data_IF_425692684079
#
_entry.id   IF_425692684079
#
_cell.length_a   1.000
_cell.length_b   1.000
_cell.length_c   1.000
_cell.angle_alpha   90.00
_cell.angle_beta   90.00
_cell.angle_gamma   90.00
#
_symmetry.space_group_name_H-M   'P 1'
#
loop_
_entity.id
_entity.type
_entity.pdbx_description
1 polymer ?
#
# COMPACT_ATOMS: atom_id res chain seq x y z
N UNK A 1 -1.42 -28.77 16.30
CA UNK A 1 -2.83 -27.56 15.69
C UNK A 1 -3.12 -27.11 14.81
N UNK A 2 -2.31 -27.22 13.83
CA UNK A 2 -2.87 -26.79 12.56
C UNK A 2 -3.18 -27.95 11.91
N UNK A 3 -3.13 -29.23 11.94
CA UNK A 3 -3.69 -30.31 11.44
C UNK A 3 -5.17 -30.28 11.98
N UNK A 4 -5.30 -30.00 13.00
CA UNK A 4 -6.65 -30.30 14.08
C UNK A 4 -7.80 -28.90 13.63
N UNK A 5 -6.95 -27.51 12.80
CA UNK A 5 -7.49 -26.62 12.34
C UNK A 5 -7.92 -26.52 10.69
N UNK A 6 -6.86 -27.06 10.42
CA UNK A 6 -7.03 -27.38 9.05
C UNK A 6 -7.58 -29.15 8.10
N UNK A 7 -7.55 -30.12 9.12
CA UNK A 7 -7.47 -31.63 8.37
C UNK A 7 -9.10 -31.79 9.08
N UNK A 8 -9.09 -31.36 10.36
CA UNK A 8 -10.68 -31.91 10.73
C UNK A 8 -11.83 -31.01 10.35
N UNK A 9 -12.59 -32.01 9.89
CA UNK A 9 -14.20 -32.06 8.90
C UNK A 9 -14.99 -30.83 9.25
N UNK A 10 -14.64 -31.06 11.31
CA UNK A 10 -16.18 -30.59 11.61
C UNK A 10 -15.20 -28.89 12.02
N UNK A 11 -14.35 -29.06 12.44
CA UNK A 11 -13.44 -27.28 12.75
C UNK A 11 -13.07 -26.59 11.18
N UNK A 12 -12.91 -27.37 10.41
CA UNK A 12 -13.19 -26.49 8.92
C UNK A 12 -13.85 -25.91 8.23
N UNK A 13 -15.31 -27.34 8.56
CA UNK A 13 -16.08 -26.75 8.25
C UNK A 13 -17.38 -25.48 8.84
N UNK A 14 -16.65 -25.68 10.12
CA UNK A 14 -17.46 -24.66 11.19
C UNK A 14 -16.69 -22.88 10.63
N UNK A 15 -15.34 -23.07 10.36
CA UNK A 15 -14.99 -21.60 9.21
C UNK A 15 -16.17 -20.86 8.40
N UNK A 16 -16.03 -22.11 7.26
CA UNK A 16 -17.12 -21.76 6.34
C UNK A 16 -18.60 -21.46 7.12
N UNK A 17 -19.58 -21.75 7.48
CA UNK A 17 -20.85 -21.92 8.11
C UNK A 17 -20.69 -20.58 8.77
N UNK A 18 -20.22 -20.47 9.50
CA UNK A 18 -20.11 -19.24 10.15
C UNK A 18 -19.58 -17.73 9.17
N UNK A 19 -18.68 -18.21 8.46
CA UNK A 19 -18.71 -16.66 7.42
C UNK A 19 -19.61 -17.28 6.54
N UNK A 20 -20.56 -17.76 6.10
CA UNK A 20 -21.47 -17.98 4.36
C UNK A 20 -22.25 -17.03 4.64
N UNK A 21 -22.66 -15.98 4.19
CA UNK A 21 -24.31 -15.19 4.47
C UNK A 21 -25.48 -15.88 4.16
N UNK A 22 -25.03 -17.14 3.03
CA UNK A 22 -26.49 -17.62 2.62
C UNK A 22 -26.48 -18.65 3.57
N UNK A 23 -25.55 -19.22 4.61
CA UNK A 23 -26.19 -20.73 5.52
C UNK A 23 -27.27 -20.00 6.44
N UNK A 24 -28.52 -20.25 6.34
CA UNK A 24 -29.36 -20.16 7.05
C UNK A 24 -30.02 -21.36 8.26
N UNK A 25 -28.63 -22.32 8.79
CA UNK A 25 -29.07 -23.28 9.38
C UNK A 25 -29.47 -23.22 10.82
N UNK A 26 -30.26 -24.18 11.28
CA UNK A 26 -30.27 -23.60 12.73
C UNK A 26 -29.80 -23.47 13.84
N UNK A 27 -28.63 -22.48 14.25
CA UNK A 27 -27.98 -22.21 15.19
C UNK A 27 -26.77 -20.95 13.79
N UNK A 28 -27.26 -20.75 12.79
CA UNK A 28 -26.63 -19.68 12.08
C UNK A 28 -26.55 -18.46 13.08
N UNK A 29 -25.27 -17.82 13.02
CA UNK A 29 -25.01 -16.47 13.73
C UNK A 29 -25.99 -15.33 12.82
N UNK A 30 -26.25 -14.31 13.71
CA UNK A 30 -26.58 -13.22 13.07
C UNK A 30 -26.00 -12.59 12.32
N UNK A 31 -26.15 -11.95 11.45
CA UNK A 31 -25.93 -11.20 9.92
C UNK A 31 -24.34 -10.27 10.63
N UNK A 32 -24.81 -9.82 11.12
CA UNK A 32 -23.44 -8.55 12.28
C UNK A 32 -22.63 -9.63 12.86
N UNK A 33 -22.76 -10.61 13.57
CA UNK A 33 -21.94 -11.57 13.75
C UNK A 33 -21.03 -12.25 12.63
N UNK A 34 -21.93 -12.61 11.39
CA UNK A 34 -21.25 -13.38 10.04
C UNK A 34 -20.26 -11.98 9.88
N UNK A 35 -20.42 -10.87 9.54
CA UNK A 35 -19.34 -10.13 9.49
C UNK A 35 -18.30 -10.06 9.91
N UNK A 36 -18.26 -9.62 11.42
CA UNK A 36 -16.86 -9.77 12.71
C UNK A 36 -16.63 -11.19 12.03
N UNK A 37 -17.43 -12.34 12.08
CA UNK A 37 -16.60 -13.41 11.48
C UNK A 37 -15.64 -13.40 10.63
N UNK A 38 -16.12 -12.45 9.48
CA UNK A 38 -15.49 -12.90 8.36
C UNK A 38 -14.09 -11.50 8.31
N UNK A 39 -14.24 -10.52 9.13
CA UNK A 39 -13.57 -9.53 9.38
C UNK A 39 -12.09 -10.26 9.51
N UNK A 40 -12.25 -11.03 11.09
CA UNK A 40 -11.49 -12.03 11.70
C UNK A 40 -10.94 -13.45 11.31
N UNK A 41 -11.34 -13.78 10.25
CA UNK A 41 -11.26 -14.73 9.06
C UNK A 41 -10.14 -13.88 8.16
N UNK A 42 -10.34 -13.55 7.73
CA UNK A 42 -9.28 -12.30 6.68
C UNK A 42 -8.17 -12.51 7.55
N UNK A 43 -8.54 -11.14 8.27
CA UNK A 43 -7.08 -11.04 9.38
C UNK A 43 -6.42 -12.94 9.96
N UNK A 44 -6.99 -13.79 10.19
CA UNK A 44 -6.17 -14.84 10.58
C UNK A 44 -5.93 -15.30 9.23
N UNK A 45 -6.13 -15.25 8.02
CA UNK A 45 -5.41 -15.68 6.95
C UNK A 45 -4.48 -15.35 6.49
N UNK A 46 -4.43 -13.59 6.47
CA UNK A 46 -2.96 -13.35 6.36
C UNK A 46 -1.96 -13.96 7.47
N UNK A 47 -2.18 -13.98 9.14
CA UNK A 47 -1.09 -14.40 9.71
C UNK A 47 -0.49 -15.84 9.38
N UNK A 48 -1.53 -16.66 8.87
CA UNK A 48 -1.30 -18.15 8.65
C UNK A 48 -0.82 -18.46 7.35
N UNK A 49 -0.96 -17.11 6.04
CA UNK A 49 -0.38 -17.36 4.90
C UNK A 49 1.42 -17.35 5.14
N UNK A 50 1.44 -16.30 6.25
CA UNK A 50 2.86 -16.08 6.69
C UNK A 50 3.73 -16.86 7.10
N UNK A 51 2.99 -18.07 7.54
CA UNK A 51 3.39 -19.04 8.43
C UNK A 51 3.63 -20.52 7.61
N UNK A 52 2.53 -20.65 6.37
CA UNK A 52 2.20 -21.91 5.46
C UNK A 52 1.23 -21.72 4.75
N UNK A 53 1.73 -20.67 3.52
CA UNK A 53 0.89 -20.20 2.25
C UNK A 53 -0.03 -21.50 1.69
N UNK A 54 0.81 -22.96 1.77
CA UNK A 54 0.23 -23.87 1.31
C UNK A 54 -1.06 -24.54 1.99
N UNK A 55 -1.26 -24.33 3.45
CA UNK A 55 -2.18 -24.68 4.22
C UNK A 55 -3.80 -23.57 3.63
N UNK A 56 -3.57 -22.37 3.40
CA UNK A 56 -4.94 -21.66 2.79
C UNK A 56 -4.89 -21.34 1.31
N UNK A 57 -3.96 -21.55 0.80
CA UNK A 57 -4.27 -21.84 -0.59
C UNK A 57 -4.80 -22.95 -1.59
N UNK A 58 -3.87 -24.40 -0.46
CA UNK A 58 -4.84 -25.98 -1.12
C UNK A 58 -5.80 -25.81 -1.08
N UNK A 59 -6.51 -27.16 -1.76
CA UNK A 59 -7.42 -27.84 -0.86
C UNK A 59 -7.29 -28.40 0.04
N UNK A 60 -7.66 -28.62 1.41
CA UNK A 60 -7.64 -28.99 2.48
C UNK A 60 -8.65 -30.20 2.43
N UNK A 61 -9.82 -30.13 2.86
CA UNK A 61 -10.80 -31.18 2.86
C UNK A 61 -11.85 -30.77 1.46
N UNK A 62 -12.04 -31.32 0.61
CA UNK A 62 -12.75 -30.64 -0.94
C UNK A 62 -13.97 -31.01 -0.63
N UNK A 63 -14.53 -32.23 -0.20
CA UNK A 63 -15.69 -32.19 0.27
C UNK A 63 -16.44 -30.89 1.10
N UNK A 64 -16.16 -30.57 1.92
CA UNK A 64 -16.64 -28.82 2.59
C UNK A 64 -16.41 -27.44 1.78
N UNK A 65 -15.35 -27.77 1.48
CA UNK A 65 -14.84 -26.87 -0.09
C UNK A 65 -15.90 -26.94 -1.36
N UNK A 66 -16.26 -27.88 -1.61
CA UNK A 66 -17.19 -28.32 -2.96
C UNK A 66 -18.68 -27.87 -2.25
N UNK A 67 -18.96 -28.06 -0.86
CA UNK A 67 -19.99 -26.99 -0.55
C UNK A 67 -19.97 -25.79 -0.96
N UNK A 68 -19.31 -25.20 -0.62
CA UNK A 68 -18.96 -23.26 -0.54
C UNK A 68 -18.62 -23.04 -1.87
N UNK A 69 -18.31 -24.13 -2.99
CA UNK A 69 -18.40 -23.45 -3.98
C UNK A 69 -16.74 -23.16 -4.85
N UNK A 70 -16.27 -23.76 -4.06
CA UNK A 70 -14.65 -23.31 -3.83
C UNK A 70 -13.92 -24.45 -3.38
N UNK A 71 -11.96 -23.82 -3.88
CA UNK A 71 -11.37 -24.78 -3.88
C UNK A 71 -9.90 -24.45 -2.36
N UNK A 72 -10.43 -23.68 -2.03
CA UNK A 72 -9.57 -23.61 -0.69
C UNK A 72 -10.41 -22.56 0.18
N UNK A 73 -10.24 -22.53 1.53
CA UNK A 73 -10.63 -21.67 2.43
C UNK A 73 -9.85 -20.02 1.93
N UNK A 74 -9.06 -19.96 1.24
CA UNK A 74 -8.28 -18.76 0.33
C UNK A 74 -9.26 -18.22 -0.56
N UNK A 75 -9.26 -19.34 -1.41
CA UNK A 75 -10.49 -18.75 -2.03
C UNK A 75 -11.82 -18.08 -2.31
N UNK A 76 -12.03 -19.01 -0.89
CA UNK A 76 -13.76 -18.63 -0.59
C UNK A 76 -13.38 -17.46 0.06
N UNK A 77 -12.67 -16.99 1.14
CA UNK A 77 -12.61 -15.66 1.51
C UNK A 77 -12.74 -14.22 0.95
N UNK A 78 -11.64 -14.84 -0.81
CA UNK A 78 -11.24 -13.68 -1.70
C UNK A 78 -12.69 -14.01 -2.84
N UNK A 79 -13.38 -14.56 -2.85
CA UNK A 79 -14.48 -14.46 -3.81
C UNK A 79 -16.01 -14.58 -3.39
N UNK A 80 -16.33 -15.73 -2.62
CA UNK A 80 -17.65 -16.35 -1.98
C UNK A 80 -17.82 -15.81 -0.62
N UNK A 81 -17.36 -15.14 0.11
CA UNK A 81 -17.21 -15.13 1.75
C UNK A 81 -18.61 -13.89 1.31
N UNK A 82 -17.36 -12.68 0.77
CA UNK A 82 -17.92 -11.57 0.74
C UNK A 82 -18.97 -11.11 -0.15
N UNK A 83 -20.07 -10.80 0.08
CA UNK A 83 -20.93 -9.81 -0.62
C UNK A 83 -20.58 -8.10 -0.57
N UNK A 84 -20.04 -7.84 -1.66
CA UNK A 84 -19.49 -6.29 -2.70
C UNK A 84 -20.69 -5.29 -2.60
N UNK A 85 -21.76 -6.19 -2.40
CA UNK A 85 -22.58 -4.77 -2.23
C UNK A 85 -22.98 -4.18 -0.65
N UNK A 86 -22.24 -4.88 0.15
CA UNK A 86 -22.10 -4.25 1.49
C UNK A 86 -20.57 -3.28 1.37
N UNK A 87 -20.33 -2.02 1.16
CA UNK A 87 -19.41 -1.22 0.80
C UNK A 87 -18.31 -1.50 2.11
N UNK A 88 -19.02 -2.07 3.44
CA UNK A 88 -17.64 -1.70 4.50
C UNK A 88 -17.17 -3.02 4.12
N UNK A 89 -18.08 -4.10 3.72
CA UNK A 89 -17.40 -5.05 3.65
C UNK A 89 -16.39 -5.20 2.46
N UNK A 90 -16.90 -4.87 1.43
CA UNK A 90 -15.92 -4.71 0.47
C UNK A 90 -14.69 -3.74 0.69
N UNK A 91 -14.66 -2.30 1.50
CA UNK A 91 -13.55 -2.10 2.30
C UNK A 91 -12.21 -3.06 2.62
N UNK A 92 -13.27 -3.83 3.71
CA UNK A 92 -12.61 -5.08 4.25
C UNK A 92 -11.71 -5.99 3.47
N UNK A 93 -12.03 -6.18 2.52
CA UNK A 93 -11.97 -7.07 1.30
C UNK A 93 -10.52 -6.90 0.63
N UNK A 94 -10.79 -5.34 0.06
CA UNK A 94 -9.88 -4.90 -0.13
C UNK A 94 -8.35 -4.61 0.77
N UNK A 95 -8.71 -3.91 2.13
CA UNK A 95 -7.23 -4.33 2.81
C UNK A 95 -6.86 -5.54 3.18
N UNK A 96 -7.64 -6.57 3.13
CA UNK A 96 -7.48 -7.96 3.25
C UNK A 96 -6.61 -8.15 2.09
N UNK A 97 -6.68 -7.68 0.76
CA UNK A 97 -5.56 -8.13 -0.93
C UNK A 97 -4.56 -7.18 -0.77
N UNK A 98 -4.22 -6.03 0.24
CA UNK A 98 -3.45 -5.00 0.45
C UNK A 98 -2.86 -6.32 1.77
N UNK A 99 -3.11 -6.74 2.20
CA UNK A 99 -2.25 -7.46 3.74
C UNK A 99 -1.75 -8.89 2.75
N UNK A 100 -2.69 -9.28 2.14
CA UNK A 100 -1.94 -10.42 1.38
C UNK A 100 -0.86 -10.04 0.46
N UNK A 101 -0.63 -8.73 -0.26
CA UNK A 101 0.60 -8.51 -1.02
C UNK A 101 1.81 -8.89 -0.32
N UNK A 102 1.72 -8.68 0.99
CA UNK A 102 3.25 -8.81 1.74
C UNK A 102 3.72 -9.48 1.84
N UNK A 103 2.89 -11.26 1.57
CA UNK A 103 3.42 -12.14 2.19
C UNK A 103 4.59 -12.20 1.05
N UNK A 104 5.32 -13.32 1.35
CA UNK A 104 6.91 -13.66 0.81
C UNK A 104 7.24 -12.00 -0.76
N UNK A 105 6.37 -11.00 -0.20
CA UNK A 105 7.13 -10.31 -1.41
C UNK A 105 8.58 -9.90 -1.84
N UNK A 106 9.38 -10.24 -3.02
CA UNK A 106 10.48 -9.85 -3.18
C UNK A 106 11.05 -8.86 -3.02
N UNK A 107 10.28 -7.58 -2.69
CA UNK A 107 11.20 -6.43 -3.45
C UNK A 107 11.46 -6.22 -4.73
N UNK A 108 12.74 -5.48 -4.22
CA UNK A 108 13.83 -4.75 -5.54
C UNK A 108 14.99 -6.57 -5.08
N UNK A 109 14.89 -7.33 -4.67
CA UNK A 109 15.61 -8.56 -4.56
C UNK A 109 15.01 -9.86 -5.39
N UNK A 110 15.42 -10.05 -6.37
CA UNK A 110 14.90 -11.55 -7.35
C UNK A 110 15.23 -12.89 -6.32
N UNK A 111 14.01 -13.26 -6.19
CA UNK A 111 13.81 -14.27 -5.37
C UNK A 111 13.20 -15.45 -5.58
N UNK A 112 14.04 -16.58 -6.04
CA UNK A 112 13.11 -17.74 -6.54
C UNK A 112 12.41 -18.48 -5.32
N UNK A 113 11.06 -18.25 -4.98
CA UNK A 113 10.06 -19.22 -4.04
C UNK A 113 9.89 -20.08 -4.93
N UNK A 114 10.11 -21.57 -4.43
CA UNK A 114 9.40 -22.23 -5.04
C UNK A 114 8.01 -23.07 -5.63
N UNK A 115 7.48 -21.79 -5.11
CA UNK A 115 5.63 -21.76 -5.15
C UNK A 115 4.85 -20.77 -6.23
N UNK A 116 6.29 -20.34 -6.72
CA UNK A 116 5.58 -18.61 -7.24
C UNK A 116 5.88 -18.98 -9.06
N UNK A 117 5.14 -18.08 -9.89
CA UNK A 117 5.50 -18.64 -11.01
C UNK A 117 6.52 -17.88 -11.98
N UNK A 118 7.17 -16.57 -11.30
CA UNK A 118 8.01 -16.15 -11.77
C UNK A 118 8.96 -15.81 -10.19
N UNK A 119 10.52 -15.33 -10.62
CA UNK A 119 11.15 -14.77 -9.59
C UNK A 119 11.15 -13.36 -8.90
N UNK A 120 9.97 -12.51 -9.26
CA UNK A 120 9.60 -11.19 -8.97
C UNK A 120 8.43 -11.31 -8.79
N UNK A 121 7.65 -12.49 -8.52
CA UNK A 121 6.20 -12.52 -8.05
C UNK A 121 6.24 -12.79 -6.96
N UNK A 122 4.64 -13.41 -5.84
CA UNK A 122 4.65 -13.87 -4.69
C UNK A 122 3.74 -14.81 -4.71
N UNK A 123 3.09 -16.03 -3.78
CA UNK A 123 2.52 -16.99 -4.47
C UNK A 123 1.52 -16.55 -4.00
N UNK A 124 1.18 -15.20 -3.11
CA UNK A 124 0.46 -14.40 -2.88
C UNK A 124 -0.35 -13.79 -4.49
N UNK A 125 0.47 -12.67 -4.58
CA UNK A 125 0.46 -11.90 -6.16
C UNK A 125 -0.08 -13.27 -7.21
N UNK A 126 0.45 -14.29 -7.48
CA UNK A 126 0.30 -15.07 -8.17
C UNK A 126 -1.25 -16.01 -8.10
N UNK A 127 -2.00 -15.69 -6.78
CA UNK A 127 -3.36 -16.04 -6.55
C UNK A 127 -4.20 -14.78 -6.63
N UNK A 128 -3.42 -13.84 -6.70
CA UNK A 128 -4.46 -12.73 -7.15
C UNK A 128 -4.49 -12.41 -8.68
N UNK A 129 -3.09 -12.64 -9.28
CA UNK A 129 -3.90 -12.73 -10.57
C UNK A 129 -4.31 -13.87 -10.67
N UNK A 130 -4.37 -15.16 -10.74
CA UNK A 130 -4.87 -16.23 -10.95
C UNK A 130 -6.58 -16.66 -10.71
N UNK A 131 -7.04 -15.41 -10.02
CA UNK A 131 -8.27 -15.18 -9.57
C UNK A 131 -8.87 -14.11 -10.51
N UNK A 132 -8.32 -13.30 -11.33
CA UNK A 132 -8.76 -12.00 -11.83
C UNK A 132 -9.03 -10.70 -10.80
N UNK A 133 -8.35 -11.11 -9.49
CA UNK A 133 -8.26 -9.64 -8.20
C UNK A 133 -7.63 -8.70 -8.77
N UNK A 134 -6.63 -9.01 -9.56
CA UNK A 134 -5.05 -7.78 -9.10
C UNK A 134 -6.02 -6.99 -10.53
N UNK A 135 -6.22 -7.64 -11.30
CA UNK A 135 -6.38 -6.79 -12.85
C UNK A 135 -7.46 -6.16 -12.50
N UNK A 136 -8.72 -6.66 -11.53
CA UNK A 136 -9.92 -5.72 -11.70
C UNK A 136 -9.80 -4.91 -10.56
N UNK A 137 -8.91 -4.56 -9.61
CA UNK A 137 -8.21 -3.74 -9.06
C UNK A 137 -7.02 -2.75 -9.82
N UNK A 138 -6.68 -3.01 -10.60
CA UNK A 138 -5.94 -2.16 -11.31
C UNK A 138 -6.83 -0.92 -12.53
N UNK A 139 -7.78 -2.35 -12.62
CA UNK A 139 -9.08 -1.38 -13.46
C UNK A 139 -9.94 -0.43 -12.75
N UNK A 140 -10.40 -1.03 -11.95
CA UNK A 140 -11.06 0.08 -10.77
C UNK A 140 -10.39 1.15 -10.55
N UNK A 141 -8.74 0.85 -10.44
CA UNK A 141 -8.08 2.06 -10.00
C UNK A 141 -7.99 3.22 -10.99
N UNK A 142 -7.94 2.32 -12.33
CA UNK A 142 -8.22 3.31 -13.94
C UNK A 142 -9.08 4.00 -14.02
N UNK A 143 -9.95 3.41 -13.99
CA UNK A 143 -11.54 4.02 -14.45
C UNK A 143 -12.52 3.96 -13.25
N UNK A 144 -13.09 5.40 -12.52
CA UNK A 144 -13.66 5.52 -11.66
C UNK A 144 -15.30 5.25 -12.04
N UNK A 145 -15.70 5.41 -13.45
CA UNK A 145 -16.70 5.39 -13.81
C UNK A 145 -17.75 3.76 -13.62
N UNK A 146 -16.91 3.07 -12.97
CA UNK A 146 -17.05 1.59 -12.46
C UNK A 146 -18.10 1.42 -11.21
N UNK A 147 -17.77 2.46 -10.49
CA UNK A 147 -18.05 2.69 -8.74
C UNK A 147 -18.99 3.79 -8.93
N UNK A 148 -20.13 3.40 -8.19
CA UNK A 148 -20.94 4.56 -7.87
C UNK A 148 -20.82 5.67 -6.78
N UNK A 149 -20.46 7.17 -6.70
CA UNK A 149 -19.96 8.17 -6.69
C UNK A 149 -19.80 7.82 -4.87
N UNK A 150 -20.79 7.00 -4.66
CA UNK A 150 -20.62 6.95 -2.66
C UNK A 150 -20.06 5.90 -2.57
N UNK A 151 -19.55 4.89 -3.52
CA UNK A 151 -18.72 3.67 -3.29
C UNK A 151 -17.10 4.48 -3.59
N UNK A 152 -17.39 5.12 -4.60
CA UNK A 152 -15.97 5.59 -4.76
C UNK A 152 -15.44 6.48 -3.72
N UNK A 153 -16.02 6.79 -2.79
CA UNK A 153 -15.55 7.81 -1.61
C UNK A 153 -15.37 6.46 -0.54
N UNK A 154 -15.70 5.78 -0.15
CA UNK A 154 -14.87 4.73 0.53
C UNK A 154 -13.83 3.66 0.20
N UNK A 155 -14.04 3.49 -1.32
CA UNK A 155 -13.14 2.46 -2.01
C UNK A 155 -11.88 2.80 -2.44
N UNK A 156 -11.90 4.41 -2.74
CA UNK A 156 -11.05 4.98 -3.50
C UNK A 156 -9.56 4.94 -2.90
N UNK A 157 -9.63 5.37 -1.24
CA UNK A 157 -8.64 4.73 -0.69
C UNK A 157 -8.01 4.14 -0.25
N UNK A 158 -8.54 2.75 -0.21
CA UNK A 158 -8.01 0.99 -0.18
C UNK A 158 -7.45 0.82 -1.44
N UNK A 159 -7.94 1.26 -2.53
CA UNK A 159 -7.73 0.62 -4.10
C UNK A 159 -6.62 1.37 -4.31
N UNK A 160 -5.81 2.71 -3.84
CA UNK A 160 -4.86 3.64 -3.99
C UNK A 160 -4.10 2.94 -3.02
N UNK A 161 -4.12 2.38 -1.66
CA UNK A 161 -2.94 1.83 -1.21
C UNK A 161 -2.57 0.52 -1.36
N UNK A 162 -3.70 -0.13 -1.84
CA UNK A 162 -3.37 -1.26 -3.00
C UNK A 162 -2.13 -1.34 -4.34
N UNK A 163 -2.54 -0.51 -4.90
CA UNK A 163 -1.84 0.29 -5.63
C UNK A 163 -0.20 0.50 -5.74
N UNK A 164 -0.49 1.41 -4.60
CA UNK A 164 0.82 1.90 -3.85
C UNK A 164 2.19 0.92 -3.30
N UNK A 165 1.54 -0.18 -2.69
CA UNK A 165 1.44 -1.28 -2.53
C UNK A 165 2.63 -2.38 -3.14
N UNK A 166 1.49 -2.15 -4.17
CA UNK A 166 2.14 -3.36 -5.76
C UNK A 166 2.94 -2.65 -6.28
N UNK A 167 3.09 -1.39 -6.55
CA UNK A 167 4.38 -0.54 -6.77
C UNK A 167 5.69 -1.11 -5.86
N UNK A 168 5.57 -0.61 -4.44
CA UNK A 168 7.00 -0.49 -3.81
C UNK A 168 6.95 -2.14 -3.39
N UNK A 169 6.07 -3.16 -3.21
CA UNK A 169 6.71 -4.18 -3.15
C UNK A 169 6.94 -5.18 -4.45
N UNK A 170 6.45 -5.24 -5.32
CA UNK A 170 6.43 -5.90 -6.56
C UNK A 170 6.94 -4.82 -7.57
N UNK A 171 7.78 -3.86 -7.80
CA UNK A 171 8.61 -2.70 -8.64
C UNK A 171 9.33 -3.68 -10.05
N UNK A 172 9.54 -5.03 -10.41
CA UNK A 172 9.82 -5.89 -11.44
C UNK A 172 8.91 -6.40 -12.08
N UNK A 173 7.81 -6.59 -11.24
CA UNK A 173 6.91 -7.13 -12.10
C UNK A 173 6.04 -6.00 -12.64
N UNK A 174 5.92 -5.12 -11.47
CA UNK A 174 5.27 -3.96 -12.10
C UNK A 174 5.69 -3.31 -13.64
N UNK A 175 7.07 -3.03 -13.39
CA UNK A 175 7.67 -2.39 -14.84
C UNK A 175 7.55 -3.88 -16.10
N UNK A 176 6.82 -5.01 -15.87
CA UNK A 176 6.86 -6.26 -16.79
C UNK A 176 5.49 -5.49 -17.23
N UNK A 177 4.31 -4.75 -16.89
CA UNK A 177 3.00 -4.79 -17.20
C UNK A 177 3.54 -3.88 -18.76
N UNK A 178 2.15 -3.88 -19.55
CA UNK A 178 2.19 -3.29 -20.58
C UNK A 178 2.52 -1.59 -20.48
N UNK A 179 2.98 -1.17 -21.60
CA UNK A 179 3.51 0.35 -21.40
C UNK A 179 2.46 1.51 -21.48
N UNK A 180 0.96 0.55 -21.68
CA UNK A 180 -0.20 1.64 -21.98
C UNK A 180 -0.95 1.61 -20.53
N UNK A 181 -0.74 0.52 -19.98
CA UNK A 181 -1.10 0.57 -17.96
C UNK A 181 -0.07 1.54 -17.17
N UNK A 182 1.09 1.51 -17.61
CA UNK A 182 1.68 2.67 -17.13
C UNK A 182 1.35 3.80 -17.15
N UNK A 183 1.85 3.96 -18.85
CA UNK A 183 1.05 5.55 -19.08
C UNK A 183 -0.37 5.96 -18.65
N UNK A 184 -1.02 5.29 -18.67
CA UNK A 184 -2.66 5.50 -17.90
C UNK A 184 -2.52 5.64 -16.25
N UNK A 185 -1.63 5.32 -15.40
CA UNK A 185 -1.47 4.96 -13.62
C UNK A 185 -0.80 6.75 -14.10
N UNK A 186 0.46 6.74 -14.96
CA UNK A 186 1.26 7.86 -15.31
C UNK A 186 0.46 9.15 -15.41
N UNK A 187 -0.51 9.25 -16.58
CA UNK A 187 -1.41 9.82 -16.67
C UNK A 187 -2.65 11.03 -15.83
N UNK A 188 -2.95 9.47 -15.03
CA UNK A 188 -4.02 9.40 -14.28
C UNK A 188 -3.39 10.28 -12.89
N UNK A 189 -2.08 10.20 -12.15
CA UNK A 189 -1.54 10.75 -11.48
C UNK A 189 -1.42 12.56 -11.32
N UNK A 190 -0.93 12.66 -12.69
CA UNK A 190 -0.58 13.72 -13.39
C UNK A 190 -1.80 14.86 -13.71
N UNK A 191 -2.85 14.17 -13.58
CA UNK A 191 -4.07 15.04 -13.62
C UNK A 191 -4.59 15.00 -12.32
N UNK A 192 -4.19 14.39 -11.48
CA UNK A 192 -4.65 14.68 -10.06
C UNK A 192 -4.09 15.80 -9.97
N UNK A 193 -2.94 15.59 -10.03
CA UNK A 193 -1.73 16.79 -9.28
C UNK A 193 -1.98 17.97 -10.10
N UNK A 194 -2.35 18.22 -11.33
CA UNK A 194 -2.63 19.32 -11.93
C UNK A 194 -3.77 20.39 -11.53
N UNK A 195 -3.68 20.80 -10.32
CA UNK A 195 -4.15 21.45 -9.51
C UNK A 195 -3.86 22.80 -9.32
N UNK A 196 -4.49 24.20 -8.74
CA UNK A 196 -3.87 25.41 -8.54
C UNK A 196 -2.86 25.53 -7.18
N UNK A 197 -1.97 26.40 -8.05
CA UNK A 197 -1.38 26.35 -6.25
C UNK A 197 -2.03 27.14 -4.99
N UNK A 198 -3.49 27.76 -5.24
CA UNK A 198 -3.95 27.95 -4.30
C UNK A 198 -5.05 27.07 -3.50
N UNK A 199 -5.24 25.59 -4.10
CA UNK A 199 -5.69 24.88 -3.54
C UNK A 199 -4.63 23.79 -3.13
N UNK A 200 -2.99 23.96 -3.24
CA UNK A 200 -1.96 23.38 -2.86
C UNK A 200 -1.80 24.26 -1.26
N UNK A 201 -2.12 25.09 -0.84
CA UNK A 201 -2.13 25.84 -0.26
C UNK A 201 -3.23 25.97 1.03
N UNK A 202 -4.35 25.95 0.65
CA UNK A 202 -5.40 25.50 1.24
C UNK A 202 -6.63 24.88 1.02
N UNK A 203 -6.59 23.69 0.23
CA UNK A 203 -7.58 22.51 -0.72
C UNK A 203 -7.13 21.39 -0.34
N UNK A 204 -8.04 20.56 0.01
CA UNK A 204 -7.81 19.11 -0.16
C UNK A 204 -6.48 18.55 -1.31
N UNK A 205 -4.92 18.06 -0.21
CA UNK A 205 -4.20 17.31 -1.37
C UNK A 205 -4.44 16.04 -1.58
N UNK A 206 -4.46 15.60 -2.64
CA UNK A 206 -4.07 14.29 -3.26
C UNK A 206 -2.98 13.40 -2.68
N UNK A 207 -3.66 12.77 -1.53
CA UNK A 207 -2.76 12.02 -0.54
C UNK A 207 -2.54 10.85 -0.95
N UNK A 208 -3.66 10.46 -1.52
CA UNK A 208 -3.40 8.84 -2.45
C UNK A 208 -2.70 8.32 -3.58
N UNK A 209 -2.93 9.46 -4.33
CA UNK A 209 -2.09 10.06 -5.61
C UNK A 209 -1.14 10.51 -5.29
N UNK A 210 -0.55 11.04 -4.39
CA UNK A 210 0.64 11.26 -3.74
C UNK A 210 1.37 9.55 -3.24
N UNK A 211 0.76 9.16 -2.56
CA UNK A 211 1.39 7.81 -1.97
C UNK A 211 1.72 6.81 -3.34
N UNK A 212 0.72 6.53 -4.19
CA UNK A 212 1.05 6.04 -5.27
C UNK A 212 2.55 6.60 -5.87
N UNK A 213 2.53 7.53 -6.44
CA UNK A 213 3.95 8.31 -7.24
C UNK A 213 4.92 8.13 -6.19
N UNK A 214 4.96 7.78 -4.62
CA UNK A 214 5.96 7.48 -4.05
C UNK A 214 6.56 6.47 -4.10
N UNK A 215 5.13 5.62 -4.34
CA UNK A 215 6.18 4.10 -3.95
C UNK A 215 6.06 3.17 -5.60
N UNK A 216 5.83 4.35 -6.44
CA UNK A 216 6.32 4.00 -8.23
C UNK A 216 7.50 3.63 -8.13
N UNK A 217 8.34 2.72 -9.19
CA UNK A 217 9.44 2.52 -9.55
C UNK A 217 10.12 3.74 -9.82
N UNK A 218 11.49 4.23 -9.40
CA UNK A 218 12.19 5.54 -10.04
C UNK A 218 12.58 5.73 -11.36
N UNK A 219 13.19 4.43 -11.49
CA UNK A 219 13.43 4.23 -12.83
C UNK A 219 12.30 4.33 -13.95
N UNK A 220 10.92 3.87 -13.76
CA UNK A 220 10.01 4.41 -14.53
C UNK A 220 9.75 5.81 -14.52
N UNK A 221 9.73 6.98 -13.58
CA UNK A 221 9.66 8.12 -13.61
C UNK A 221 10.60 8.57 -13.83
N UNK A 222 11.74 8.12 -13.99
CA UNK A 222 13.18 8.73 -15.21
C UNK A 222 12.99 8.61 -16.43
N UNK A 223 12.19 7.62 -17.02
CA UNK A 223 12.01 7.41 -18.36
C UNK A 223 10.40 7.87 -18.74
N UNK A 224 9.70 7.82 -17.87
CA UNK A 224 8.44 9.08 -18.31
C UNK A 224 8.98 10.54 -18.60
N UNK A 225 10.40 11.06 -17.84
CA UNK A 225 10.80 12.72 -18.19
C UNK A 225 11.10 12.52 -19.78
N UNK A 226 11.19 11.44 -20.14
CA UNK A 226 12.08 11.38 -21.67
C UNK A 226 10.58 12.03 -22.55
N UNK A 227 9.33 11.32 -21.67
CA UNK A 227 7.95 11.88 -23.06
C UNK A 227 7.56 12.96 -21.97
N UNK A 228 8.16 13.64 -21.63
CA UNK A 228 7.03 15.11 -20.86
C UNK A 228 6.24 14.81 -19.97
N UNK A 229 6.26 12.87 -19.83
CA UNK A 229 4.57 12.67 -18.18
C UNK A 229 5.35 12.60 -17.11
N UNK A 230 6.40 13.34 -16.39
CA UNK A 230 6.81 12.80 -15.10
C UNK A 230 5.75 13.52 -14.35
N UNK A 231 5.13 13.26 -13.46
CA UNK A 231 4.04 13.45 -12.64
C UNK A 231 5.02 13.83 -11.31
N UNK A 232 6.20 14.00 -11.23
CA UNK A 232 7.16 14.65 -10.14
C UNK A 232 7.27 16.01 -10.01
N UNK A 233 7.20 16.31 -11.11
CA UNK A 233 7.49 17.90 -11.89
C UNK A 233 6.15 19.14 -11.43
N UNK A 234 5.02 18.17 -11.32
CA UNK A 234 4.58 18.87 -11.13
C UNK A 234 3.76 18.78 -9.62
N UNK A 235 4.68 18.25 -8.49
CA UNK A 235 4.27 18.94 -7.57
C UNK A 235 4.99 20.04 -7.04
N UNK A 236 4.50 20.74 -6.23
CA UNK A 236 4.93 22.02 -6.36
C UNK A 236 5.78 21.95 -4.37
N UNK A 237 7.29 22.94 -4.90
CA UNK A 237 7.60 23.76 -3.45
C UNK A 237 7.61 24.57 -2.93
N UNK A 238 6.45 25.28 -3.53
CA UNK A 238 5.77 26.52 -3.06
C UNK A 238 4.36 26.34 -3.51
N UNK A 239 3.56 26.54 -3.04
CA UNK A 239 3.37 26.59 -1.16
C UNK A 239 3.71 25.04 -0.71
N UNK A 240 4.50 25.36 0.86
CA UNK A 240 4.98 24.59 1.55
C UNK A 240 3.48 23.61 1.96
N UNK A 241 3.58 22.20 1.05
CA UNK A 241 2.70 21.35 1.97
C UNK A 241 3.34 20.27 2.31
N UNK A 242 3.07 19.81 3.70
CA UNK A 242 3.93 18.82 4.58
C UNK A 242 3.56 17.46 3.23
N UNK A 243 2.48 16.99 2.64
CA UNK A 243 1.91 15.61 2.50
C UNK A 243 3.03 15.58 0.80
N UNK A 244 3.14 16.69 0.37
CA UNK A 244 4.27 17.69 -0.72
C UNK A 244 5.77 16.63 -0.58
N UNK A 245 6.02 17.13 0.41
CA UNK A 245 7.54 17.27 0.57
C UNK A 245 7.78 15.93 1.56
N UNK A 246 6.31 15.29 2.07
CA UNK A 246 7.22 13.58 2.25
C UNK A 246 6.98 12.87 1.46
N UNK A 247 5.88 12.95 0.28
CA UNK A 247 6.28 12.30 -1.27
C UNK A 247 7.74 12.71 -1.99
N UNK A 248 7.72 14.21 -2.17
CA UNK A 248 9.13 14.00 -2.42
C UNK A 248 10.18 13.51 -1.55
N UNK A 249 10.26 13.34 -0.19
CA UNK A 249 11.60 12.75 0.18
C UNK A 249 11.56 11.22 0.24
N UNK A 250 10.59 10.62 0.16
CA UNK A 250 10.25 9.06 -0.64
C UNK A 250 10.97 8.90 -1.78
N UNK A 251 10.47 9.68 -3.11
CA UNK A 251 11.10 9.24 -4.18
C UNK A 251 12.12 9.81 -4.11
N UNK A 252 12.85 11.10 -3.79
CA UNK A 252 14.53 11.51 -3.75
C UNK A 252 15.75 11.17 -2.87
N UNK A 253 15.16 10.46 -1.77
CA UNK A 253 15.62 9.44 -1.23
C UNK A 253 16.63 8.19 -1.29
N UNK A 254 15.43 7.88 -2.58
CA UNK A 254 15.69 5.92 -2.99
C UNK A 254 15.31 5.46 -1.85
N UNK A 255 14.91 3.74 -2.02
CA UNK A 255 15.06 3.06 -1.67
C UNK A 255 15.87 2.53 -0.17
N UNK A 256 15.73 2.15 0.95
CA UNK A 256 16.22 1.83 2.23
C UNK A 256 17.31 0.80 1.61
N UNK A 257 18.48 0.94 2.04
CA UNK A 257 19.82 0.01 1.67
C UNK A 257 19.41 -1.38 2.37
N UNK A 258 19.56 -2.64 1.61
CA UNK A 258 18.91 -4.25 2.24
C UNK A 258 19.78 -4.06 3.43
N UNK A 259 19.32 -4.24 4.40
CA UNK A 259 20.45 -4.75 5.51
C UNK A 259 20.97 -6.26 5.43
N UNK A 260 22.26 -6.34 4.75
CA UNK A 260 22.49 -7.85 4.32
C UNK A 260 23.30 -8.14 5.57
N UNK A 261 22.57 -9.23 6.41
CA UNK A 261 23.66 -10.46 7.10
C UNK A 261 23.88 -11.21 6.81
N UNK A 262 23.39 -11.78 5.85
CA UNK A 262 23.62 -13.54 5.43
C UNK A 262 23.16 -14.21 4.27
N UNK A 263 22.51 -13.27 3.57
CA UNK A 263 22.28 -13.86 1.82
C UNK A 263 23.46 -13.97 0.97
N UNK A 264 24.12 -14.66 0.51
CA UNK A 264 25.20 -15.32 -0.27
C UNK A 264 24.35 -14.86 -1.65
N UNK A 265 24.52 -13.78 -2.05
CA UNK A 265 23.64 -13.14 -3.16
C UNK A 265 24.60 -13.87 -4.42
N UNK A 266 23.75 -14.76 -5.26
CA UNK A 266 24.53 -15.18 -6.09
C UNK A 266 23.92 -14.08 -6.98
N UNK A 267 25.00 -13.63 -7.39
CA UNK A 267 24.80 -12.30 -8.38
C UNK A 267 24.01 -12.24 -9.67
N UNK A 268 22.73 -11.86 -9.30
CA UNK A 268 21.99 -11.61 -10.55
C UNK A 268 21.93 -10.61 -10.80
N UNK A 269 23.15 -9.49 -10.23
CA UNK A 269 22.85 -7.91 -10.63
C UNK A 269 23.09 -7.91 -12.30
N UNK A 270 22.08 -6.94 -12.91
CA UNK A 270 21.82 -7.08 -14.16
C UNK A 270 20.79 -8.08 -14.87
N UNK A 271 20.10 -8.63 -14.34
CA UNK A 271 19.43 -9.65 -14.79
C UNK A 271 17.57 -9.12 -14.82
N UNK A 272 17.72 -8.29 -13.59
CA UNK A 272 15.64 -7.71 -13.11
C UNK A 272 15.84 -6.30 -14.22
N UNK A 273 14.51 -6.02 -14.20
CA UNK A 273 14.35 -4.86 -14.90
C UNK A 273 14.84 -3.53 -14.28
N UNK A 274 14.48 -3.56 -12.58
CA UNK A 274 15.07 -2.67 -11.52
C UNK A 274 16.24 -3.78 -10.39
N UNK A 275 16.92 -3.08 -10.36
CA UNK A 275 17.69 -3.70 -8.52
C UNK A 275 17.83 -2.17 -7.73
N UNK A 276 18.38 -2.33 -6.46
CA UNK A 276 18.35 -1.26 -5.57
C UNK A 276 19.70 0.10 -6.23
N UNK A 277 20.64 -1.05 -7.26
CA UNK A 277 21.84 0.66 -7.65
C UNK A 277 20.84 1.01 -8.67
N UNK A 278 20.03 0.77 -9.65
CA UNK A 278 19.26 1.61 -11.03
C UNK A 278 17.99 2.26 -9.79
N UNK A 279 16.98 2.14 -8.88
CA UNK A 279 16.39 2.64 -8.16
C UNK A 279 17.62 4.03 -7.65
N UNK A 280 18.39 3.53 -7.08
CA UNK A 280 19.28 4.59 -5.95
C UNK A 280 19.89 5.32 -7.03
N UNK A 281 20.05 5.38 -8.02
CA UNK A 281 20.63 5.86 -9.69
C UNK A 281 19.37 6.60 -10.24
N UNK A 282 18.46 6.31 -10.77
CA UNK A 282 17.33 7.09 -10.86
C UNK A 282 17.00 8.44 -10.12
N UNK A 283 16.84 7.71 -8.56
CA UNK A 283 16.42 8.57 -7.48
C UNK A 283 17.11 9.98 -7.54
N UNK A 284 19.05 10.10 -7.52
CA UNK A 284 19.76 11.39 -7.73
C UNK A 284 19.59 11.96 -9.24
N UNK A 285 19.25 10.84 -10.22
CA UNK A 285 18.80 12.12 -11.36
C UNK A 285 17.40 12.83 -11.28
N UNK A 286 16.08 11.84 -10.45
CA UNK A 286 15.64 13.11 -10.20
C UNK A 286 15.17 14.26 -9.37
N UNK A 287 16.12 13.88 -8.22
CA UNK A 287 16.47 14.95 -7.39
C UNK A 287 17.26 16.15 -8.64
N UNK A 288 17.86 15.80 -9.01
CA UNK A 288 18.65 16.92 -10.28
C UNK A 288 17.54 17.44 -10.87
N UNK A 289 17.01 16.66 -11.25
CA UNK A 289 15.81 17.33 -12.27
C UNK A 289 14.96 18.67 -11.62
N UNK A 290 14.56 18.11 -9.85
CA UNK A 290 13.74 18.70 -9.64
C UNK A 290 14.36 19.90 -8.71
N UNK A 291 15.46 20.03 -8.43
CA UNK A 291 16.70 21.05 -7.86
C UNK A 291 16.50 22.29 -8.65
N UNK A 292 16.91 23.33 -7.22
CA UNK A 292 17.26 24.52 -8.22
C UNK A 292 17.71 24.57 -9.43
N UNK A 293 17.35 24.86 -10.58
CA UNK A 293 17.87 25.29 -11.90
C UNK A 293 18.87 26.40 -11.73
N UNK A 294 18.96 27.08 -10.66
CA UNK A 294 19.61 28.59 -10.76
C UNK A 294 20.18 28.41 -9.55
N UNK A 295 20.86 27.99 -8.63
CA UNK A 295 22.12 28.28 -7.83
C UNK A 295 23.29 29.08 -8.76
N UNK A 296 24.05 29.91 -8.66
CA UNK A 296 25.35 29.85 -9.29
C UNK A 296 25.94 29.27 -8.06
N UNK A 297 26.56 28.22 -8.27
CA UNK A 297 27.80 27.85 -7.75
C UNK A 297 28.87 28.93 -7.37
N UNK A 298 29.22 29.23 -6.20
CA UNK A 298 29.62 30.36 -5.63
C UNK A 298 31.35 29.61 -6.33
N UNK A 299 32.35 29.86 -6.59
CA UNK A 299 33.52 29.51 -7.05
C UNK A 299 34.38 29.44 -5.74
N UNK A 300 35.30 28.80 -5.82
CA UNK A 300 35.53 28.29 -4.30
C UNK A 300 36.34 29.41 -3.69
N UNK A 301 36.15 30.30 -3.39
CA UNK A 301 36.91 31.42 -2.26
C UNK A 301 38.38 30.76 -1.40
N UNK A 302 39.47 31.01 -2.03
CA UNK A 302 40.12 30.96 -1.42
C UNK A 302 40.11 31.40 0.35
N UNK A 303 40.53 30.28 0.73
CA UNK A 303 40.70 30.51 2.41
C UNK A 303 41.99 32.29 2.45
N UNK A 304 40.85 33.04 3.31
CA UNK A 304 42.02 33.92 4.18
C UNK A 304 41.70 34.21 5.88
N UNK A 305 42.07 33.40 6.60
CA UNK A 305 42.15 33.48 8.27
C UNK A 305 41.37 34.48 8.50
N UNK A 306 40.69 34.46 9.42
CA UNK A 306 40.51 36.20 10.54
C UNK A 306 39.09 36.16 11.36
N UNK A 307 39.09 35.84 12.60
CA UNK A 307 38.38 36.68 13.22
C UNK A 307 37.05 35.93 13.96
N UNK A 308 36.42 35.47 14.71
CA UNK A 308 35.34 35.68 15.47
C UNK A 308 34.87 36.38 15.96
N UNK A 309 33.66 37.02 15.62
CA UNK A 309 32.98 37.76 16.18
C UNK A 309 31.84 36.91 16.73
N UNK A 310 31.20 36.91 18.12
CA UNK A 310 30.29 36.55 18.77
C UNK A 310 29.53 37.71 18.50
N UNK A 311 27.79 37.42 17.88
CA UNK A 311 26.69 38.58 18.39
C UNK A 311 25.43 37.48 18.37
N UNK A 312 24.66 38.02 20.09
CA UNK A 312 23.95 38.10 21.08
C UNK A 312 22.54 37.36 20.12
N UNK A 313 22.27 36.28 21.32
CA UNK A 313 20.77 35.79 21.41
C UNK A 313 20.14 37.03 21.42
N UNK A 314 18.90 37.75 21.08
CA UNK A 314 17.80 37.90 21.72
C UNK A 314 16.64 37.66 21.86
N UNK A 315 15.96 37.02 22.89
CA UNK A 315 14.74 36.30 23.05
C UNK A 315 13.68 37.69 23.48
N UNK A 316 12.89 37.38 22.76
CA UNK A 316 11.59 38.24 23.28
C UNK A 316 10.27 37.35 22.69
N UNK A 317 9.66 36.96 23.68
CA UNK A 317 8.29 36.23 24.36
C UNK A 317 7.82 37.49 24.52
N UNK A 318 6.67 37.68 23.99
CA UNK A 318 4.95 38.45 24.71
C UNK A 318 3.65 37.64 24.25
N UNK A 319 3.19 36.54 24.56
CA UNK A 319 1.39 36.85 25.02
C UNK A 319 0.84 36.57 23.55
N UNK A 320 -0.55 36.22 23.20
CA UNK A 320 -1.27 35.51 23.80
C UNK A 320 -2.79 35.66 23.57
N UNK A 321 -3.56 35.24 23.35
CA UNK A 321 -5.11 34.91 22.64
C UNK A 321 -5.96 33.81 22.79
N UNK A 322 -7.32 33.88 23.94
CA UNK A 322 -7.59 33.45 23.87
C UNK A 322 -9.33 33.43 22.75
N UNK A 323 -9.89 32.11 21.88
CA UNK A 323 -10.89 32.36 21.54
C UNK A 323 -11.85 31.06 21.30
N UNK A 324 -12.65 30.51 21.94
CA UNK A 324 -13.59 29.53 21.75
C UNK A 324 -15.11 30.00 20.60
N UNK A 325 -14.99 29.03 19.79
CA UNK A 325 -16.02 28.79 19.73
C UNK A 325 -16.98 27.34 18.80
N UNK A 326 -17.09 26.82 19.14
CA UNK A 326 -18.41 25.71 18.37
C UNK A 326 -18.28 24.49 16.77
N UNK A 327 -19.06 23.71 16.54
CA UNK A 327 -19.28 22.78 15.53
C UNK A 327 -18.01 22.26 14.79
N UNK A 328 -18.59 20.95 14.98
CA UNK A 328 -19.60 20.02 14.07
C UNK A 328 -19.73 18.40 14.69
N UNK A 329 -20.63 17.83 14.72
CA UNK A 329 -20.74 16.37 15.49
C UNK A 329 -19.97 15.39 14.32
N UNK A 330 -19.44 15.48 13.58
CA UNK A 330 -18.50 14.61 12.64
C UNK A 330 -16.82 13.73 13.11
N UNK A 331 -16.56 15.04 14.10
CA UNK A 331 -15.27 14.35 14.97
C UNK A 331 -15.16 13.51 16.10
N UNK A 332 -16.80 12.96 16.41
CA UNK A 332 -16.89 11.79 17.70
C UNK A 332 -16.93 11.07 16.70
N UNK A 333 -17.10 10.91 15.49
CA UNK A 333 -17.27 9.54 14.50
C UNK A 333 -15.91 8.66 14.14
N UNK A 334 -14.88 9.49 14.07
CA UNK A 334 -13.62 10.14 13.50
C UNK A 334 -12.90 9.14 14.93
N UNK A 335 -12.87 9.97 16.39
CA UNK A 335 -11.92 9.42 17.16
C UNK A 335 -12.97 8.19 17.77
N UNK A 336 -13.42 7.70 17.57
CA UNK A 336 -14.76 6.08 18.05
C UNK A 336 -13.61 5.37 16.75
N UNK A 337 -13.18 5.35 15.77
CA UNK A 337 -12.12 4.56 14.69
C UNK A 337 -10.77 4.95 15.03
N UNK A 338 -10.38 5.74 15.48
CA UNK A 338 -8.74 5.75 15.60
C UNK A 338 -8.44 5.29 17.62
N UNK A 339 -9.60 5.24 18.24
CA UNK A 339 -9.66 4.88 19.47
C UNK A 339 -9.51 3.02 19.08
N UNK A 340 -10.34 2.63 18.20
CA UNK A 340 -10.05 1.17 17.78
C UNK A 340 -8.75 0.19 17.54
N UNK A 341 -7.99 1.54 17.21
CA UNK A 341 -6.80 1.18 16.28
C UNK A 341 -5.77 1.04 17.17
N UNK A 342 -5.78 2.05 18.60
CA UNK A 342 -5.11 2.48 19.14
C UNK A 342 -4.82 0.79 20.17
N UNK A 343 -6.06 0.11 20.51
CA UNK A 343 -6.04 -0.89 21.23
C UNK A 343 -5.74 -2.65 20.69
N UNK A 344 -5.11 -2.34 19.61
CA UNK A 344 -4.67 -3.82 18.89
C UNK A 344 -3.25 -3.77 19.39
N UNK A 345 -2.62 -2.09 19.26
CA UNK A 345 -0.94 -2.01 19.55
C UNK A 345 -0.53 -2.37 21.24
N UNK A 346 -2.04 -2.32 21.81
CA UNK A 346 -1.45 -2.49 23.58
C UNK A 346 -1.41 -4.19 23.90
N UNK A 347 -1.80 -4.81 23.17
CA UNK A 347 -2.03 -6.49 23.73
C UNK A 347 -1.37 -6.59 23.68
N UNK A 348 -0.12 -6.67 22.68
CA UNK A 348 1.41 -7.80 22.34
C UNK A 348 2.47 -7.14 23.35
N UNK A 349 2.17 -6.00 24.56
CA UNK A 349 3.55 -6.08 25.17
C UNK A 349 3.45 -6.65 26.72
N UNK A 350 2.79 -7.94 26.65
CA UNK A 350 2.74 -8.37 27.57
C UNK A 350 2.65 -10.12 27.84
N UNK A 351 3.33 -10.51 27.24
CA UNK A 351 3.70 -12.08 27.50
C UNK A 351 5.15 -12.35 27.01
N UNK A 352 5.99 -12.00 27.65
CA UNK A 352 7.42 -12.41 27.76
C UNK A 352 8.11 -11.75 29.09
N UNK A 353 8.57 -12.78 29.95
CA UNK A 353 8.64 -12.80 31.58
C UNK A 353 8.18 -14.11 31.68
#
# INVERSE_FOLDING_TARGET
>A
MWRRFFSDKDVYGRLFALCCLNDDSPGSLPKREKTVAQGRLMGFLVKAGRLRWDLISRSQVPEVEARYKCSSLLQFAAREMVDKADVLMHMTLLNFFHDLLEIDAPGLTSRSCVQSASTFSSPALDFLISHNVHSSLLESYLDDSRLDPVDLSYLSGPIMAYVAQYAELYPNHFLQNAQNLLERILSRIASSLAISSAQWAHGPVPTGQLNVLSCLPRVLLVEATKHGLNPVLAIPTSPPSKEAFDALGKILHGPPKPEDGNAMGLNTSGQAPTDWHKEAAAARVIRDLVGPRDIPIPAPHRRKSGKAVAICARSTSLHGGVGRAHSSSVDRVVALLVQGATFIGRVCGRWSG
#
